data_IF_341328000040
#
_entry.id   IF_341328000040
#
_cell.length_a   1.000
_cell.length_b   1.000
_cell.length_c   1.000
_cell.angle_alpha   90.00
_cell.angle_beta   90.00
_cell.angle_gamma   90.00
#
_symmetry.space_group_name_H-M   'P 1'
#
loop_
_entity.id
_entity.type
_entity.pdbx_description
1 polymer ?
#
# COMPACT_ATOMS: atom_id res chain seq x y z
N UNK A 1 28.67 -1.00 -9.63
CA UNK A 1 28.85 -1.18 -8.07
C UNK A 1 27.05 -1.29 -8.28
N UNK A 2 26.32 -2.15 -7.27
CA UNK A 2 25.09 -1.93 -7.45
C UNK A 2 24.16 -0.82 -6.13
N UNK A 3 23.46 0.38 -6.57
CA UNK A 3 22.99 0.96 -6.25
C UNK A 3 21.92 1.61 -5.24
N UNK A 4 21.46 -0.13 -5.15
CA UNK A 4 19.89 -0.24 -4.90
C UNK A 4 19.92 -0.87 -3.63
N UNK A 5 18.87 -0.05 -2.73
CA UNK A 5 18.69 -0.21 -1.17
C UNK A 5 18.95 -1.61 -0.79
N UNK A 6 19.18 -1.90 0.74
CA UNK A 6 18.94 -3.37 0.51
C UNK A 6 17.56 -3.43 0.94
N UNK A 7 16.83 -2.33 0.82
CA UNK A 7 14.99 -3.12 1.10
C UNK A 7 14.39 -3.56 0.06
N UNK A 8 15.04 -3.87 -0.61
CA UNK A 8 14.38 -4.83 -2.23
C UNK A 8 14.67 -6.55 -2.11
N UNK A 9 15.85 -6.80 -1.73
CA UNK A 9 15.69 -8.28 -1.26
C UNK A 9 16.50 -8.95 -0.33
N UNK A 10 17.38 -8.56 0.28
CA UNK A 10 18.32 -8.66 0.92
C UNK A 10 17.56 -8.53 2.83
N UNK A 11 16.66 -7.24 2.92
CA UNK A 11 16.14 -7.04 4.20
C UNK A 11 15.06 -8.14 4.69
N UNK A 12 15.14 -8.31 6.08
CA UNK A 12 14.32 -9.44 6.56
C UNK A 12 13.65 -8.64 7.66
N UNK A 13 13.49 -7.46 7.84
CA UNK A 13 12.89 -6.20 8.69
C UNK A 13 12.90 -4.97 8.28
N UNK A 14 11.18 -4.25 8.08
CA UNK A 14 10.74 -3.06 7.88
C UNK A 14 9.62 -2.57 8.55
N UNK A 15 10.07 -1.13 8.74
CA UNK A 15 9.19 -0.44 9.73
C UNK A 15 8.45 0.72 8.47
N UNK A 16 7.37 0.67 9.35
CA UNK A 16 6.38 1.75 8.96
C UNK A 16 7.30 3.15 9.20
N UNK A 17 7.92 3.61 9.83
CA UNK A 17 8.90 4.82 10.35
C UNK A 17 9.71 5.02 9.26
N UNK A 18 10.44 4.01 8.76
CA UNK A 18 11.95 4.13 7.49
C UNK A 18 10.84 4.48 6.47
N UNK A 19 9.82 3.81 5.93
CA UNK A 19 8.77 4.19 4.58
C UNK A 19 8.63 5.83 4.99
N UNK A 20 7.83 6.29 6.13
CA UNK A 20 7.13 7.24 5.56
C UNK A 20 8.97 8.43 5.42
N UNK A 21 10.11 8.18 6.37
CA UNK A 21 10.80 8.99 6.39
C UNK A 21 11.69 9.20 4.45
N UNK A 22 11.13 8.48 3.99
CA UNK A 22 10.99 8.84 2.42
C UNK A 22 9.94 9.26 1.26
N UNK A 23 9.38 9.48 2.25
CA UNK A 23 7.67 9.97 1.37
C UNK A 23 8.09 11.88 2.00
N UNK A 24 7.83 12.51 0.79
CA UNK A 24 7.26 12.26 -0.69
C UNK A 24 8.58 11.77 -1.14
N UNK A 25 8.20 11.30 -2.23
CA UNK A 25 8.94 10.54 -3.26
C UNK A 25 9.02 11.64 -4.10
N UNK A 26 9.51 11.16 -5.44
CA UNK A 26 9.38 12.18 -6.62
C UNK A 26 8.44 12.19 -7.28
N UNK A 27 8.05 13.78 -7.53
CA UNK A 27 6.76 14.62 -7.84
C UNK A 27 5.60 14.07 -6.41
N UNK A 28 6.12 14.18 -5.84
CA UNK A 28 5.09 14.09 -4.95
C UNK A 28 4.59 12.74 -4.04
N UNK A 29 5.22 12.10 -4.30
CA UNK A 29 4.20 10.75 -4.91
C UNK A 29 4.14 9.95 -3.27
N UNK A 30 2.89 9.49 -2.83
CA UNK A 30 2.99 9.30 -1.38
C UNK A 30 3.13 8.35 -1.46
N UNK A 31 3.99 7.67 -2.19
CA UNK A 31 4.21 5.76 -1.65
C UNK A 31 5.81 5.53 -2.35
N UNK A 32 5.97 4.39 -1.22
CA UNK A 32 7.48 3.97 -1.95
C UNK A 32 7.43 2.26 -1.51
N UNK A 33 8.20 1.88 -2.57
CA UNK A 33 8.46 0.36 -2.04
C UNK A 33 9.82 0.09 -1.44
N UNK A 34 9.54 -0.73 -0.67
CA UNK A 34 10.40 -0.95 0.76
C UNK A 34 11.06 -2.79 0.71
N UNK A 35 10.49 -3.20 -0.12
CA UNK A 35 10.78 -4.75 -0.41
C UNK A 35 10.03 -5.48 -1.22
N UNK A 36 10.70 -6.73 -2.38
CA UNK A 36 10.83 -7.58 -3.84
C UNK A 36 10.86 -8.54 -3.30
N UNK A 37 10.43 -9.69 -3.51
CA UNK A 37 10.63 -10.77 -3.35
C UNK A 37 9.66 -11.61 -4.55
N UNK A 38 9.96 -12.02 -5.29
CA UNK A 38 9.35 -12.79 -6.46
C UNK A 38 8.40 -11.79 -6.85
N UNK A 39 7.06 -12.14 -6.76
CA UNK A 39 6.20 -11.68 -7.06
C UNK A 39 5.37 -10.59 -5.63
N UNK A 40 5.91 -10.88 -4.58
CA UNK A 40 5.60 -9.93 -3.52
C UNK A 40 6.26 -8.66 -3.78
N UNK A 41 5.19 -7.55 -3.45
CA UNK A 41 6.18 -5.95 -3.72
C UNK A 41 5.19 -5.26 -2.19
N UNK A 42 6.36 -4.80 -1.55
CA UNK A 42 5.61 -4.19 -0.14
C UNK A 42 5.84 -2.50 -0.46
N UNK A 43 4.89 -1.90 -0.63
CA UNK A 43 5.21 -0.18 0.06
C UNK A 43 4.66 0.04 0.75
N UNK A 44 5.02 1.35 1.53
CA UNK A 44 3.99 2.20 1.97
C UNK A 44 3.87 2.81 1.54
N UNK A 45 2.54 3.62 1.72
CA UNK A 45 1.67 4.19 1.25
C UNK A 45 0.88 5.35 2.23
N UNK A 46 1.04 6.76 1.87
CA UNK A 46 0.42 7.44 2.95
C UNK A 46 -0.42 8.78 2.26
N UNK A 47 -1.61 8.68 1.96
CA UNK A 47 -2.19 9.49 0.94
C UNK A 47 -2.25 11.07 1.74
N UNK A 48 -2.27 12.20 1.54
CA UNK A 48 -2.57 12.91 1.75
C UNK A 48 -3.88 13.87 1.19
N UNK A 49 -4.97 14.64 1.89
CA UNK A 49 -6.27 15.05 1.33
C UNK A 49 -7.10 13.92 0.72
N UNK A 50 -6.38 13.18 -0.31
CA UNK A 50 -7.39 12.28 -1.62
C UNK A 50 -6.11 11.14 -1.72
N UNK A 51 -6.91 10.34 -2.36
CA UNK A 51 -6.30 9.24 -2.54
C UNK A 51 -6.98 9.22 -3.94
N UNK A 52 -5.68 9.38 -4.94
CA UNK A 52 -6.06 9.25 -6.16
C UNK A 52 -5.78 7.75 -7.03
N UNK A 53 -5.46 7.12 -6.25
CA UNK A 53 -5.07 5.48 -6.76
C UNK A 53 -6.32 5.20 -8.10
N UNK A 54 -5.59 3.96 -9.10
CA UNK A 54 -6.34 3.83 -10.03
C UNK A 54 -6.57 1.98 -9.72
N UNK A 55 -7.31 1.83 -10.16
CA UNK A 55 -7.30 0.01 -10.09
C UNK A 55 -5.75 -0.39 -10.56
N UNK A 56 -5.86 -1.66 -9.75
CA UNK A 56 -4.45 -2.38 -9.99
C UNK A 56 -4.53 -3.58 -11.03
N UNK A 57 -3.32 -3.76 -11.34
CA UNK A 57 -3.59 -5.18 -12.22
C UNK A 57 -3.12 -6.47 -11.73
N UNK A 58 -2.89 -6.42 -10.21
CA UNK A 58 -2.67 -7.79 -8.91
C UNK A 58 -3.18 -7.50 -7.94
N UNK A 59 -3.32 -8.44 -7.28
CA UNK A 59 -4.28 -8.38 -6.25
C UNK A 59 -3.26 -7.81 -5.15
N UNK A 60 -3.87 -6.77 -4.12
CA UNK A 60 -3.33 -6.09 -3.20
C UNK A 60 -3.95 -6.47 -1.48
N UNK A 61 -3.20 -6.67 -0.72
CA UNK A 61 -3.65 -6.70 0.64
C UNK A 61 -3.05 -5.51 1.23
N UNK A 62 -4.13 -5.05 2.09
CA UNK A 62 -3.63 -3.97 3.10
C UNK A 62 -3.49 -4.34 4.20
N UNK A 63 -2.35 -3.63 5.04
CA UNK A 63 -2.58 -3.27 7.00
C UNK A 63 -2.34 -2.40 7.20
N UNK A 64 -3.37 -1.84 8.20
CA UNK A 64 -3.06 -0.53 8.16
C UNK A 64 -1.81 -0.36 9.42
N UNK A 65 -1.63 0.81 9.18
CA UNK A 65 -0.55 1.03 9.68
C UNK A 65 -0.56 2.45 11.08
N UNK A 66 -1.03 3.26 10.51
CA UNK A 66 -2.07 4.24 11.33
C UNK A 66 -2.91 4.92 10.86
N UNK A 67 -3.76 5.72 11.87
CA UNK A 67 -4.78 6.19 11.41
C UNK A 67 -6.01 5.15 11.00
N UNK A 68 -7.04 6.65 10.81
CA UNK A 68 -8.86 6.02 10.54
C UNK A 68 -9.29 6.06 9.36
N UNK A 69 -10.23 5.93 8.98
CA UNK A 69 -10.90 6.09 7.63
C UNK A 69 -11.71 5.38 7.19
N UNK A 70 -12.43 5.50 6.17
CA UNK A 70 -12.70 4.41 4.97
C UNK A 70 -12.49 3.64 3.83
N UNK A 71 -12.76 2.65 3.85
CA UNK A 71 -11.85 1.71 2.64
C UNK A 71 -13.26 1.65 1.75
N UNK A 72 -13.05 2.40 0.26
CA UNK A 72 -14.35 2.21 -0.66
C UNK A 72 -13.71 1.11 -1.78
N UNK A 73 -14.29 -0.28 -1.83
CA UNK A 73 -14.04 -1.21 -2.37
C UNK A 73 -15.27 -1.54 -3.74
N UNK A 74 -15.34 -1.36 -4.70
CA UNK A 74 -17.22 -1.27 -5.82
C UNK A 74 -17.86 -0.74 -4.94
N UNK A 75 -18.91 -0.89 -4.29
CA UNK A 75 -20.21 -1.13 -3.67
C UNK A 75 -20.17 -0.66 -2.12
N UNK A 76 -19.01 -1.24 -1.74
CA UNK A 76 -19.18 -1.45 -0.45
C UNK A 76 -18.04 -0.36 0.63
N UNK A 77 -18.25 -0.21 1.63
CA UNK A 77 -17.54 1.10 2.28
C UNK A 77 -17.67 0.58 3.80
N UNK A 78 -16.35 0.61 3.94
CA UNK A 78 -15.62 0.05 5.75
C UNK A 78 -15.01 0.94 6.35
N UNK A 79 -15.21 1.30 7.88
CA UNK A 79 -14.78 1.79 8.03
C UNK A 79 -13.25 1.39 8.75
N UNK A 80 -11.97 1.80 9.11
CA UNK A 80 -10.60 0.83 9.50
C UNK A 80 -10.07 2.08 10.88
N UNK A 81 -9.30 1.05 11.22
CA UNK A 81 -8.25 1.59 11.77
C UNK A 81 -7.56 0.97 11.92
N UNK A 82 -5.95 1.42 12.90
CA UNK A 82 -4.94 1.16 12.36
C UNK A 82 -4.75 -0.75 13.24
N UNK A 83 -4.28 -1.42 12.70
CA UNK A 83 -3.93 -2.75 12.74
C UNK A 83 -5.32 -3.62 11.82
N UNK A 84 -5.56 -3.17 11.11
CA UNK A 84 -6.85 -4.04 10.47
C UNK A 84 -6.21 -4.03 8.58
N UNK A 85 -7.14 -5.44 8.16
CA UNK A 85 -6.33 -5.77 7.19
C UNK A 85 -7.55 -5.55 6.12
N UNK A 86 -7.50 -4.96 4.69
CA UNK A 86 -8.36 -4.49 4.04
C UNK A 86 -7.35 -5.38 2.47
N UNK A 87 -8.33 -5.59 1.51
CA UNK A 87 -8.28 -6.38 0.31
C UNK A 87 -9.01 -6.28 -0.88
N UNK A 88 -8.13 -5.79 -1.96
CA UNK A 88 -8.44 -5.65 -2.93
C UNK A 88 -8.26 -6.35 -4.28
N UNK A 89 -9.14 -6.89 -4.88
CA UNK A 89 -8.62 -7.79 -5.90
C UNK A 89 -7.72 -7.12 -7.80
N UNK A 90 -7.40 -8.15 -8.10
CA UNK A 90 -7.16 -7.34 -9.12
C UNK A 90 -7.89 -6.83 -10.41
N UNK A 91 -7.92 -5.60 -10.34
CA UNK A 91 -9.18 -4.60 -11.25
C UNK A 91 -10.07 -4.03 -10.36
N UNK A 92 -10.14 -4.14 -9.46
CA UNK A 92 -11.26 -3.79 -7.98
C UNK A 92 -11.20 -2.16 -8.61
N UNK A 93 -12.32 -1.32 -8.41
CA UNK A 93 -12.17 0.15 -8.43
C UNK A 93 -12.15 0.37 -6.61
N UNK A 94 -10.92 0.71 -6.09
CA UNK A 94 -11.10 1.16 -4.47
C UNK A 94 -10.33 2.07 -3.99
N UNK A 95 -10.52 2.83 -3.07
CA UNK A 95 -9.88 4.12 -2.59
C UNK A 95 -10.18 4.33 -1.38
N UNK A 96 -9.43 4.77 -0.67
CA UNK A 96 -9.83 4.99 0.83
C UNK A 96 -9.97 6.51 0.96
N UNK A 97 -11.60 7.25 2.02
CA UNK A 97 -11.73 7.96 2.04
C UNK A 97 -11.67 8.27 3.14
N UNK A 98 -12.14 9.97 3.56
CA UNK A 98 -12.41 10.30 4.95
C UNK A 98 -11.18 9.88 6.30
N UNK A 99 -10.14 9.71 5.32
CA UNK A 99 -8.72 9.45 6.51
C UNK A 99 -8.25 10.45 7.44
N UNK A 100 -7.56 10.27 8.23
CA UNK A 100 -6.87 11.01 9.61
C UNK A 100 -5.37 11.75 8.59
N UNK A 101 -5.40 12.42 8.84
CA UNK A 101 -3.38 12.93 8.55
C UNK A 101 -2.91 12.16 8.55
N UNK A 102 -2.49 11.51 9.30
CA UNK A 102 -1.11 10.31 9.96
C UNK A 102 -1.33 8.83 9.08
N UNK A 103 -2.61 8.76 8.64
CA UNK A 103 -3.18 7.57 8.13
C UNK A 103 -1.55 7.39 6.88
N UNK A 104 -1.34 5.62 7.47
CA UNK A 104 -0.66 5.09 6.60
C UNK A 104 -0.46 3.71 6.42
N UNK A 105 -0.54 3.06 5.39
CA UNK A 105 -0.81 1.84 5.26
C UNK A 105 0.22 0.77 4.04
N UNK A 106 0.67 -0.77 4.61
CA UNK A 106 1.35 -1.11 4.12
C UNK A 106 0.53 -1.74 2.59
N UNK A 107 1.02 -1.80 1.67
CA UNK A 107 0.46 -2.40 0.72
C UNK A 107 1.38 -3.54 0.15
N UNK A 108 0.81 -4.79 0.22
CA UNK A 108 1.46 -6.04 -0.45
C UNK A 108 0.94 -6.12 -2.19
N UNK A 109 1.28 -5.96 -2.81
CA UNK A 109 1.12 -6.63 -4.04
C UNK A 109 1.80 -8.34 -4.24
N UNK A 110 0.70 -9.07 -4.98
CA UNK A 110 1.23 -10.32 -4.56
C UNK A 110 0.71 -11.15 -6.14
N UNK A 111 1.33 -12.26 -6.69
CA UNK A 111 0.38 -13.12 -6.79
C UNK A 111 0.48 -12.30 -8.91
N UNK A 112 -0.14 -13.26 -9.51
CA UNK A 112 -0.04 -12.80 -11.39
C UNK A 112 -0.68 -11.67 -11.66
N UNK A 113 -0.50 -11.08 -12.95
CA UNK A 113 -1.25 -10.14 -13.36
C UNK A 113 -2.59 -10.72 -13.60
N UNK A 114 -3.09 -10.08 -13.60
CA UNK A 114 -5.37 -10.27 -13.86
C UNK A 114 -5.48 -11.10 -12.24
N UNK A 115 -4.82 -11.09 -11.59
CA UNK A 115 -5.23 -11.36 -10.01
C UNK A 115 -4.90 -13.19 -9.80
N UNK A 116 -4.98 -13.61 -8.98
CA UNK A 116 -5.04 -14.97 -8.30
C UNK A 116 -6.75 -15.49 -8.79
N UNK A 117 -6.56 -16.84 -8.78
CA UNK A 117 -8.01 -17.78 -9.44
C UNK A 117 -8.51 -18.02 -8.35
N UNK A 118 -9.60 -18.53 -7.85
CA UNK A 118 -10.29 -18.82 -6.47
C UNK A 118 -10.20 -20.45 -7.07
#
# INVERSE_FOLDING_TARGET
MNDKPQKFTEKRKASIGEGLEQLPGANDERFVTIFEHGSLLVEVYAPQGTDPQKPHTRDEAYIVARGTGEFVNGETRVSFEAGDFLFAAAGEAHRFENFTEDFAVWVLFYGPEGGEKQ
#
